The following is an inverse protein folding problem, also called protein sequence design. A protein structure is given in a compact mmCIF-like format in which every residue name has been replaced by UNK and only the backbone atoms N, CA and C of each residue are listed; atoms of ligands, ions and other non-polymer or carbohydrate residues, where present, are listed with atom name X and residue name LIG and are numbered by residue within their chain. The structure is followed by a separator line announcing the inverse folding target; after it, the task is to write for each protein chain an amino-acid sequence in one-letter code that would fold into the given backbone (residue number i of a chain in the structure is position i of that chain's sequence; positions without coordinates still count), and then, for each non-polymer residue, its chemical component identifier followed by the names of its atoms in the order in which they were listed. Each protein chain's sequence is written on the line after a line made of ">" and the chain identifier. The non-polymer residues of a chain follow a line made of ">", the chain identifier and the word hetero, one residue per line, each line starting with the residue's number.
data_IF_264663699100
#
_entry.id   IF_264663699100
#
_cell.length_a   1.000
_cell.length_b   1.000
_cell.length_c   1.000
_cell.angle_alpha   90.00
_cell.angle_beta   90.00
_cell.angle_gamma   90.00
#
_symmetry.space_group_name_H-M   'P 1'
#
loop_
_entity.id
_entity.type
_entity.pdbx_description
1 polymer ?
#
# COMPACT_ATOMS: atom_id res chain seq x y z
N UNK A 1 -7.70 3.85 1.27
CA UNK A 1 -6.05 3.08 1.13
C UNK A 1 -6.24 1.89 2.11
N UNK A 2 -5.91 1.43 2.52
CA UNK A 2 -5.27 0.56 3.63
C UNK A 2 -3.94 0.41 3.76
N UNK A 3 -3.19 0.53 5.41
CA UNK A 3 -1.85 0.40 5.95
C UNK A 3 -1.82 -0.05 6.94
N UNK A 4 -0.90 -0.93 6.69
CA UNK A 4 -0.48 -2.14 7.45
C UNK A 4 0.90 -1.93 8.46
N UNK A 5 1.26 -1.92 9.53
CA UNK A 5 2.68 -2.20 9.77
C UNK A 5 3.50 -3.66 9.56
N UNK A 6 2.75 -4.03 9.43
CA UNK A 6 3.03 -5.49 8.68
C UNK A 6 3.54 -6.30 7.15
N UNK A 7 3.53 -6.95 6.79
CA UNK A 7 3.43 -7.33 5.43
C UNK A 7 1.71 -7.71 4.63
N UNK A 8 1.36 -6.99 3.73
CA UNK A 8 0.19 -7.64 2.68
C UNK A 8 0.44 -9.03 2.23
N UNK A 9 -1.36 -9.79 2.32
CA UNK A 9 -1.11 -11.23 1.69
C UNK A 9 -1.29 -10.89 -0.27
N UNK A 10 -0.76 -12.16 -0.76
CA UNK A 10 -0.66 -11.99 -2.20
C UNK A 10 -2.27 -12.25 -2.46
N UNK A 11 -3.08 -12.51 -1.67
CA UNK A 11 -4.30 -12.26 -2.12
C UNK A 11 -5.03 -11.14 -1.94
N UNK A 12 -4.94 -10.84 -0.73
CA UNK A 12 -5.07 -9.32 -0.51
C UNK A 12 -4.42 -7.96 -1.28
N UNK A 13 -3.53 -8.59 -1.97
CA UNK A 13 -3.19 -7.30 -2.61
C UNK A 13 -3.67 -7.59 -4.20
N UNK A 14 -4.16 -9.01 -4.99
CA UNK A 14 -5.03 -9.47 -5.99
C UNK A 14 -6.34 -8.47 -5.98
N UNK A 15 -6.70 -8.70 -4.60
CA UNK A 15 -8.40 -7.98 -4.30
C UNK A 15 -8.27 -6.54 -4.46
N UNK A 16 -7.08 -6.02 -3.59
CA UNK A 16 -7.03 -4.72 -4.21
C UNK A 16 -6.63 -3.72 -5.33
N UNK A 17 -6.10 -4.78 -6.37
CA UNK A 17 -5.74 -4.26 -7.50
C UNK A 17 -7.44 -4.28 -8.38
N UNK A 18 -8.08 -5.29 -8.24
CA UNK A 18 -9.13 -4.81 -8.79
C UNK A 18 -10.60 -4.18 -8.19
N UNK A 19 -10.19 -3.74 -7.35
CA UNK A 19 -11.06 -2.70 -6.63
C UNK A 19 -10.36 -1.46 -6.56
N UNK A 20 -9.74 -1.15 -7.17
CA UNK A 20 -8.48 0.01 -6.69
C UNK A 20 -8.18 0.62 -6.07
N UNK A 21 -8.01 -0.28 -4.96
CA UNK A 21 -7.48 0.25 -3.33
C UNK A 21 -5.79 0.37 -3.57
N UNK A 22 -5.28 1.78 -3.12
CA UNK A 22 -4.31 1.71 -2.62
C UNK A 22 -3.71 0.53 -1.13
N UNK A 23 -2.63 -0.14 -1.38
CA UNK A 23 -2.04 -0.98 -0.14
C UNK A 23 -1.18 -0.44 0.53
N UNK A 24 -0.38 0.05 1.68
CA UNK A 24 0.73 0.27 2.02
C UNK A 24 0.92 -0.67 3.24
N UNK A 25 2.13 -1.25 3.09
CA UNK A 25 3.08 -2.22 4.02
C UNK A 25 3.90 -1.61 4.90
N UNK A 26 4.22 -2.51 5.61
CA UNK A 26 5.71 -2.45 6.76
C UNK A 26 5.83 -0.45 7.12
N UNK A 27 4.45 -0.06 7.46
CA UNK A 27 4.49 1.47 7.93
C UNK A 27 5.36 1.50 8.81
N UNK A 28 6.20 2.32 9.26
CA UNK A 28 7.42 3.17 9.87
C UNK A 28 6.93 4.50 10.05
N UNK A 29 7.30 5.52 10.61
CA UNK A 29 7.29 6.91 10.76
C UNK A 29 7.82 7.77 9.86
N UNK A 30 8.69 7.18 9.28
CA UNK A 30 9.31 7.51 8.01
C UNK A 30 9.84 6.79 6.97
N UNK A 31 9.34 5.71 7.04
CA UNK A 31 8.96 5.16 5.19
C UNK A 31 7.82 4.44 5.40
N UNK A 32 7.54 3.55 3.96
CA UNK A 32 6.44 2.98 4.19
C UNK A 32 6.47 2.25 2.83
N UNK A 33 5.77 1.09 2.17
CA UNK A 33 6.09 0.41 1.31
C UNK A 33 4.92 0.21 0.32
N UNK A 34 4.59 0.81 -0.77
CA UNK A 34 3.33 0.96 -1.53
C UNK A 34 3.19 -0.49 -2.42
N UNK A 35 1.95 -1.26 -2.03
CA UNK A 35 2.13 -2.92 -3.10
C UNK A 35 0.72 -2.21 -4.54
N UNK A 36 0.18 -1.63 -4.51
CA UNK A 36 -0.67 -1.22 -5.18
C UNK A 36 -1.11 0.36 -5.38
N UNK A 37 -1.52 0.81 -6.57
CA UNK A 37 -2.01 2.22 -6.94
C UNK A 37 -1.11 3.33 -6.61
N UNK A 38 0.20 3.35 -6.61
CA UNK A 38 1.05 4.26 -6.11
C UNK A 38 0.85 5.41 -7.06
N UNK A 39 0.22 5.72 -7.94
CA UNK A 39 -0.71 6.99 -8.42
C UNK A 39 -0.82 7.74 -7.81
N UNK A 40 -1.71 7.52 -6.42
CA UNK A 40 -2.09 8.29 -5.74
C UNK A 40 -1.55 8.53 -4.78
N UNK A 41 -0.08 8.31 -4.27
CA UNK A 41 0.49 9.11 -3.28
C UNK A 41 1.37 9.84 -3.68
N UNK A 42 1.46 11.21 -3.13
CA UNK A 42 1.97 12.60 -3.22
C UNK A 42 3.32 12.37 -2.30
N UNK A 43 4.58 12.19 -2.88
CA UNK A 43 5.30 12.46 -1.90
C UNK A 43 6.29 13.81 -2.25
N UNK A 44 6.06 14.52 -1.31
CA UNK A 44 6.97 15.49 -1.29
C UNK A 44 8.62 15.33 -0.42
N UNK A 45 9.56 15.59 -1.32
CA UNK A 45 10.38 15.97 -1.58
C UNK A 45 11.60 16.70 -0.05
#
# INVERSE_FOLDING_TARGET
>A
MIISRGAPTDMALGIAKQLGITVIGFARPDKFNIYTNDQRIAVRK
#
